data_IF_829934498378
#
_entry.id   IF_829934498378
#
_cell.length_a   1.000
_cell.length_b   1.000
_cell.length_c   1.000
_cell.angle_alpha   90.00
_cell.angle_beta   90.00
_cell.angle_gamma   90.00
#
_symmetry.space_group_name_H-M   'P 1'
#
loop_
_entity.id
_entity.type
_entity.pdbx_description
1 polymer ?
#
# COMPACT_ATOMS: atom_id res chain seq x y z
N UNK A 1 -1.17 12.70 -11.50
CA UNK A 1 -0.34 12.27 -11.65
C UNK A 1 0.95 12.26 -10.59
N UNK A 2 1.08 13.30 -10.30
CA UNK A 2 2.32 13.70 -8.95
C UNK A 2 2.26 13.36 -7.75
N UNK A 3 0.97 13.12 -7.18
CA UNK A 3 0.51 13.26 -5.99
C UNK A 3 1.25 11.26 -5.59
N UNK A 4 1.63 10.50 -6.62
CA UNK A 4 1.72 9.27 -6.37
C UNK A 4 3.44 9.29 -6.86
N UNK A 5 4.22 10.26 -6.92
CA UNK A 5 5.61 10.53 -6.58
C UNK A 5 5.84 10.44 -5.58
N UNK A 6 5.33 11.29 -5.04
CA UNK A 6 5.76 12.13 -3.52
C UNK A 6 5.54 11.00 -2.65
N UNK A 7 4.62 10.26 -2.29
CA UNK A 7 3.96 9.02 -1.54
C UNK A 7 5.14 8.24 -2.05
N UNK A 8 5.72 7.68 -2.85
CA UNK A 8 6.84 6.74 -3.03
C UNK A 8 7.83 7.27 -2.71
N UNK A 9 8.12 8.21 -1.91
CA UNK A 9 9.81 8.92 -1.31
C UNK A 9 9.40 8.98 -0.17
N UNK A 10 7.76 9.30 0.48
CA UNK A 10 7.60 9.24 2.20
C UNK A 10 7.72 8.14 2.31
N UNK A 11 7.37 7.05 1.56
CA UNK A 11 7.46 5.45 2.40
C UNK A 11 8.59 5.01 2.17
N UNK A 12 9.54 5.54 1.63
CA UNK A 12 10.88 4.46 1.21
C UNK A 12 11.58 4.97 3.10
N UNK A 13 11.48 3.53 4.14
CA UNK A 13 12.02 3.19 5.39
C UNK A 13 13.02 2.88 5.17
N UNK A 14 14.02 3.18 6.18
CA UNK A 14 15.16 2.42 6.38
C UNK A 14 15.25 0.80 6.85
N UNK A 15 15.87 0.18 5.67
CA UNK A 15 16.00 -1.23 6.05
C UNK A 15 16.60 -1.65 7.39
N UNK A 16 15.86 -1.67 8.61
CA UNK A 16 15.85 -2.10 9.46
C UNK A 16 17.11 -3.46 9.54
N UNK A 17 18.55 -2.76 10.04
CA UNK A 17 19.41 -3.67 10.25
C UNK A 17 19.04 -4.02 11.88
N UNK A 18 19.70 -5.24 12.23
CA UNK A 18 19.32 -5.90 13.28
C UNK A 18 19.93 -5.18 14.44
N UNK A 19 20.05 -4.30 15.48
CA UNK A 19 20.79 -3.21 16.35
C UNK A 19 21.83 -4.37 17.30
N UNK A 20 23.07 -4.01 16.81
CA UNK A 20 23.83 -3.66 18.03
C UNK A 20 24.37 -3.01 18.67
N UNK A 21 24.29 -3.31 20.12
CA UNK A 21 24.15 -2.71 21.33
C UNK A 21 25.08 -1.13 21.08
N UNK A 22 24.81 -0.22 21.96
CA UNK A 22 25.89 0.91 21.92
C UNK A 22 25.69 2.18 20.83
N UNK A 23 24.82 2.93 20.68
CA UNK A 23 25.18 4.57 20.57
C UNK A 23 24.56 5.02 20.45
N UNK A 24 24.68 6.20 21.03
CA UNK A 24 23.66 7.26 21.73
C UNK A 24 23.33 8.18 20.30
N UNK A 25 22.69 7.76 18.97
CA UNK A 25 22.37 8.58 18.24
C UNK A 25 20.67 8.77 18.49
N UNK A 26 20.22 9.59 17.89
CA UNK A 26 19.02 10.50 17.70
C UNK A 26 17.89 10.30 17.99
N UNK A 27 17.38 10.84 18.91
CA UNK A 27 15.56 11.09 19.04
C UNK A 27 14.89 12.11 17.97
N UNK A 28 15.79 12.25 16.86
CA UNK A 28 15.27 13.21 15.99
C UNK A 28 15.19 12.62 14.53
N UNK A 29 16.14 11.53 14.43
CA UNK A 29 15.28 10.37 13.11
C UNK A 29 13.82 9.62 13.45
N UNK A 30 13.99 9.41 14.91
CA UNK A 30 12.32 8.96 14.83
C UNK A 30 11.45 10.12 15.69
N UNK A 31 11.09 10.88 15.54
CA UNK A 31 10.17 12.14 15.70
C UNK A 31 10.14 12.63 14.11
N UNK A 32 10.86 12.61 12.85
CA UNK A 32 10.61 12.66 11.58
C UNK A 32 9.83 12.00 10.99
N UNK A 33 9.27 10.38 11.73
CA UNK A 33 8.40 9.74 11.58
C UNK A 33 6.93 9.80 11.54
N UNK A 34 6.07 10.19 12.96
CA UNK A 34 5.02 10.57 12.96
C UNK A 34 4.34 11.74 12.10
N UNK A 35 4.78 12.91 11.73
CA UNK A 35 4.56 13.69 11.34
C UNK A 35 4.38 13.56 9.99
N UNK A 36 5.40 12.72 9.61
CA UNK A 36 5.26 12.29 7.96
C UNK A 36 4.37 11.39 7.88
N UNK A 37 4.07 10.37 8.39
CA UNK A 37 2.84 9.59 7.96
C UNK A 37 1.51 9.95 8.79
N UNK A 38 1.50 11.15 9.02
CA UNK A 38 0.51 12.02 9.58
C UNK A 38 -0.17 12.55 8.25
N UNK A 39 1.00 13.50 7.82
CA UNK A 39 0.98 14.29 6.25
C UNK A 39 0.44 12.89 5.23
N UNK A 40 1.22 12.09 5.29
CA UNK A 40 0.72 10.80 4.12
C UNK A 40 -0.69 10.59 4.42
N UNK A 41 -0.99 10.75 5.66
CA UNK A 41 -2.49 10.19 6.33
C UNK A 41 -3.24 11.03 5.71
N UNK A 42 -3.07 12.39 5.93
CA UNK A 42 -3.99 13.33 5.50
C UNK A 42 -4.24 12.91 3.87
N UNK A 43 -2.96 13.45 3.27
CA UNK A 43 -2.96 13.34 1.40
C UNK A 43 -3.93 11.66 1.15
N UNK A 44 -3.85 10.63 1.78
CA UNK A 44 -4.98 9.69 1.46
C UNK A 44 -6.38 9.89 1.91
N UNK A 45 -6.48 10.63 3.50
CA UNK A 45 -7.59 11.37 3.35
C UNK A 45 -8.21 11.95 2.44
N UNK A 46 -7.78 12.53 1.63
CA UNK A 46 -8.31 13.70 0.59
C UNK A 46 -8.44 12.75 -0.70
N UNK A 47 -7.80 11.96 -1.14
CA UNK A 47 -7.84 10.93 -2.28
C UNK A 47 -8.84 9.55 -1.71
N UNK A 48 -9.06 9.59 -0.43
CA UNK A 48 -10.49 8.50 0.11
C UNK A 48 -12.01 9.24 -0.09
N UNK A 49 -12.16 10.49 -0.37
CA UNK A 49 -13.46 11.05 -0.84
C UNK A 49 -13.88 10.06 -1.31
N UNK A 50 -13.94 9.72 -2.50
CA UNK A 50 -14.79 8.80 -3.24
C UNK A 50 -14.98 7.24 -2.84
N UNK A 51 -14.13 6.65 -1.55
CA UNK A 51 -14.64 5.75 -0.91
C UNK A 51 -14.65 5.73 0.44
N UNK A 52 -16.19 5.83 0.98
CA UNK A 52 -16.41 6.50 2.32
C UNK A 52 -15.69 5.21 3.60
N UNK A 53 -15.41 3.83 3.36
CA UNK A 53 -14.94 2.98 4.23
C UNK A 53 -13.68 3.37 4.87
N UNK A 54 -13.00 3.87 3.01
CA UNK A 54 -11.15 3.60 3.04
C UNK A 54 -11.53 5.07 4.06
N UNK A 55 -12.16 6.00 3.65
CA UNK A 55 -12.40 7.59 4.67
C UNK A 55 -11.93 7.52 6.12
N UNK A 56 -12.83 6.72 6.31
CA UNK A 56 -13.22 6.39 7.81
C UNK A 56 -12.45 5.66 8.28
N UNK A 57 -11.56 4.27 7.44
CA UNK A 57 -10.48 3.61 8.04
C UNK A 57 -9.12 4.61 8.09
N UNK A 58 -9.20 5.38 7.30
CA UNK A 58 -7.82 6.65 7.73
C UNK A 58 -8.20 6.92 8.44
N UNK A 59 -8.86 8.29 8.93
CA UNK A 59 -9.46 8.73 10.27
C UNK A 59 -8.87 8.15 11.16
N UNK A 60 -9.60 6.50 11.39
CA UNK A 60 -9.50 5.73 12.54
C UNK A 60 -7.90 5.61 12.39
N UNK A 61 -6.92 5.23 11.78
CA UNK A 61 -5.65 5.16 11.65
C UNK A 61 -4.84 6.25 12.37
N UNK A 62 -5.14 7.34 11.56
CA UNK A 62 -4.85 8.57 12.31
C UNK A 62 -5.23 8.72 14.09
N UNK A 63 -6.43 8.48 14.76
CA UNK A 63 -6.78 8.10 15.93
C UNK A 63 -5.86 7.50 16.58
N UNK A 64 -5.68 6.44 15.97
CA UNK A 64 -4.64 4.75 16.45
C UNK A 64 -3.00 5.99 16.47
N UNK A 65 -3.18 6.47 15.72
CA UNK A 65 -1.23 6.96 15.84
C UNK A 65 -1.54 8.08 17.08
N UNK A 66 -1.97 8.91 17.11
CA UNK A 66 -2.35 9.87 18.32
C UNK A 66 -2.33 9.32 19.63
N UNK A 67 -2.90 8.10 20.15
CA UNK A 67 -3.30 7.49 21.06
C UNK A 67 -1.72 6.66 21.38
N UNK A 68 -1.34 6.48 20.23
CA UNK A 68 0.25 4.96 20.33
C UNK A 68 1.19 6.30 21.07
N UNK A 69 1.28 7.84 20.51
CA UNK A 69 2.01 8.85 20.88
C UNK A 69 2.04 9.04 22.10
N UNK A 70 0.21 9.26 22.56
CA UNK A 70 0.44 9.13 24.55
C UNK A 70 0.76 7.88 24.86
N UNK A 71 0.59 6.75 24.65
CA UNK A 71 1.01 5.61 25.32
C UNK A 71 2.22 5.87 25.20
N UNK A 72 3.28 5.53 24.36
CA UNK A 72 4.29 5.86 23.83
C UNK A 72 5.75 5.38 25.00
N UNK A 73 5.11 6.37 25.98
CA UNK A 73 6.20 6.37 27.24
C UNK A 73 5.95 5.32 28.25
N UNK A 74 5.00 4.41 28.10
CA UNK A 74 4.86 2.94 28.93
C UNK A 74 4.58 1.72 27.92
N UNK A 75 3.96 2.04 26.22
CA UNK A 75 4.07 0.45 26.08
C UNK A 75 4.22 0.95 24.74
N UNK A 76 5.56 -0.13 24.11
CA UNK A 76 6.01 -0.45 23.05
C UNK A 76 5.01 -1.22 22.15
N UNK A 77 3.80 -1.52 22.46
CA UNK A 77 3.23 -2.40 21.65
C UNK A 77 1.72 -1.24 21.40
N UNK A 78 1.34 -0.16 21.68
CA UNK A 78 1.10 0.73 20.87
C UNK A 78 1.29 1.49 19.76
N UNK A 79 2.33 2.06 19.97
CA UNK A 79 3.90 2.11 18.36
C UNK A 79 3.70 0.99 17.40
N UNK A 80 3.57 -0.46 17.99
CA UNK A 80 3.72 -1.66 16.92
C UNK A 80 2.55 -1.48 16.02
N UNK A 81 1.17 -1.31 16.84
CA UNK A 81 -0.22 -1.40 16.47
C UNK A 81 -0.41 -0.47 15.27
N UNK A 82 0.29 1.13 15.78
CA UNK A 82 -0.26 2.37 14.90
C UNK A 82 0.86 1.92 13.42
N UNK A 83 2.11 1.63 13.52
CA UNK A 83 2.56 0.85 12.19
C UNK A 83 2.19 0.03 11.87
N UNK A 84 1.86 -1.17 12.32
CA UNK A 84 1.40 -1.81 11.31
C UNK A 84 0.02 -1.20 10.53
N UNK A 85 -1.07 -0.67 11.50
CA UNK A 85 -2.19 0.04 11.04
C UNK A 85 -1.55 0.60 9.55
N UNK A 86 -0.81 1.65 10.16
CA UNK A 86 -0.27 2.33 8.63
C UNK A 86 0.15 1.84 7.44
N UNK A 87 1.16 0.64 7.50
CA UNK A 87 1.34 -0.52 6.37
C UNK A 87 0.24 -1.34 6.15
N UNK A 88 -0.89 -1.27 6.90
CA UNK A 88 -2.09 -2.05 5.78
C UNK A 88 -2.80 -1.13 4.60
N UNK A 89 -3.12 0.37 5.30
CA UNK A 89 -3.22 1.80 4.34
C UNK A 89 -2.53 1.61 3.40
N UNK A 90 -1.26 1.82 3.55
CA UNK A 90 -0.17 2.11 2.73
C UNK A 90 -0.26 0.64 1.58
N UNK A 91 -0.73 -0.51 2.15
CA UNK A 91 -0.92 -1.71 1.01
C UNK A 91 -2.50 -1.50 0.46
N UNK A 92 -3.38 -1.21 0.97
CA UNK A 92 -4.91 -0.79 0.66
C UNK A 92 -4.47 -0.01 -0.32
N UNK A 93 -4.11 1.36 -0.34
CA UNK A 93 -3.75 2.47 -1.31
C UNK A 93 -2.96 2.27 -2.95
N UNK A 94 -2.14 1.29 -2.67
CA UNK A 94 -1.09 0.59 -3.68
C UNK A 94 -1.80 0.17 -4.63
N UNK A 95 -3.20 -0.81 -3.85
CA UNK A 95 -3.81 -2.06 -5.10
C UNK A 95 -4.61 -1.63 -5.47
N UNK A 96 -5.49 -0.02 -4.75
CA UNK A 96 -6.31 0.91 -5.40
C UNK A 96 -5.65 1.79 -6.62
N UNK A 97 -6.01 0.89 -8.22
CA UNK A 97 -5.57 1.42 -8.94
C UNK A 97 -6.62 2.30 -9.86
N UNK A 98 -6.12 3.58 -10.09
CA UNK A 98 -7.28 5.01 -10.80
C UNK A 98 -7.82 4.25 -12.35
N UNK A 99 -7.06 3.44 -12.72
CA UNK A 99 -7.59 2.98 -14.16
C UNK A 99 -8.93 1.88 -13.82
N UNK A 100 -9.08 1.02 -12.65
CA UNK A 100 -10.08 0.10 -12.38
C UNK A 100 -11.42 0.88 -12.07
N UNK A 101 -12.35 0.50 -13.42
CA UNK A 101 -13.23 1.26 -13.65
C UNK A 101 -14.56 0.40 -12.27
N UNK A 102 -13.79 -0.47 -11.63
CA UNK A 102 -14.78 -0.97 -10.42
C UNK A 102 -13.97 -1.53 -9.38
N UNK A 103 -14.38 -1.55 -8.34
CA UNK A 103 -13.40 -2.20 -7.31
C UNK A 103 -13.83 -3.22 -6.91
N UNK A 104 -13.31 -4.45 -6.84
CA UNK A 104 -13.98 -5.67 -6.06
C UNK A 104 -14.83 -6.03 -4.85
N UNK A 105 -15.93 -5.96 -5.12
CA UNK A 105 -17.03 -6.00 -3.57
C UNK A 105 -15.59 -6.96 -2.54
N UNK A 106 -15.35 -8.09 -2.51
CA UNK A 106 -14.55 -8.60 -1.47
C UNK A 106 -13.26 -7.48 -0.75
N UNK A 107 -13.02 -6.95 -1.95
CA UNK A 107 -11.53 -5.86 -1.66
C UNK A 107 -12.72 -5.06 -0.67
N UNK A 108 -13.76 -4.58 -0.80
CA UNK A 108 -14.66 -3.30 -0.11
C UNK A 108 -14.83 -4.19 1.04
N UNK A 109 -15.24 -4.99 0.85
CA UNK A 109 -15.39 -5.91 2.38
C UNK A 109 -14.09 -5.59 3.24
N UNK A 110 -12.88 -6.24 2.63
CA UNK A 110 -11.68 -6.33 3.53
C UNK A 110 -11.66 -5.10 4.04
N UNK A 111 -11.85 -3.84 3.40
CA UNK A 111 -11.56 -2.22 3.64
C UNK A 111 -12.64 -2.19 4.86
N UNK A 112 -13.67 -2.36 4.74
CA UNK A 112 -14.56 -2.71 6.31
C UNK A 112 -14.44 -3.45 7.18
N UNK A 113 -14.09 -4.50 6.93
CA UNK A 113 -13.35 -5.15 8.25
C UNK A 113 -12.14 -4.67 8.54
N UNK A 114 -10.70 -3.99 7.76
CA UNK A 114 -9.92 -3.65 8.31
C UNK A 114 -10.69 -2.10 8.99
N UNK A 115 -11.77 -1.02 8.73
CA UNK A 115 -12.44 -0.27 9.37
C UNK A 115 -12.79 -0.49 10.92
N UNK A 116 -13.31 -1.57 11.43
CA UNK A 116 -13.54 -2.03 12.29
C UNK A 116 -13.12 -2.30 13.02
N UNK A 117 -11.86 -2.81 12.85
CA UNK A 117 -11.01 -3.66 13.46
C UNK A 117 -9.83 -1.76 14.14
N UNK A 118 -10.00 -1.17 13.44
CA UNK A 118 -8.88 -0.01 13.40
C UNK A 118 -9.58 0.92 14.68
N UNK A 119 -11.26 1.10 14.53
CA UNK A 119 -12.27 1.02 15.63
C UNK A 119 -12.53 0.20 16.82
N UNK A 120 -12.13 -0.76 16.97
CA UNK A 120 -11.75 -1.43 18.05
C UNK A 120 -10.65 -1.26 18.72
N UNK A 121 -9.43 -1.07 17.61
CA UNK A 121 -8.42 -0.47 18.34
C UNK A 121 -8.47 0.53 18.87
N UNK A 122 -8.98 1.67 18.59
CA UNK A 122 -9.43 2.95 18.94
C UNK A 122 -9.69 3.13 20.37
N UNK A 123 -10.67 2.36 20.30
CA UNK A 123 -11.39 2.32 21.45
C UNK A 123 -11.03 1.80 22.90
N UNK A 124 -10.38 0.57 22.89
CA UNK A 124 -9.41 -0.28 23.55
C UNK A 124 -8.01 0.75 23.86
N UNK A 125 -7.39 1.70 23.24
CA UNK A 125 -6.01 2.36 23.60
C UNK A 125 -6.87 3.56 24.00
N UNK A 126 -8.50 4.40 24.12
CA UNK A 126 -9.05 5.16 24.74
C UNK A 126 -8.91 4.76 26.29
N UNK A 127 -9.77 3.59 26.37
CA UNK A 127 -9.84 2.76 27.59
C UNK A 127 -8.74 2.81 28.70
N UNK A 128 -7.65 2.82 28.02
CA UNK A 128 -6.22 2.60 28.64
C UNK A 128 -5.81 3.94 28.77
N UNK A 129 -5.62 5.23 27.68
CA UNK A 129 -5.35 6.06 27.96
C UNK A 129 -6.32 7.04 29.25
N UNK A 130 -7.48 6.67 29.17
CA UNK A 130 -8.62 7.55 30.30
C UNK A 130 -8.10 6.98 31.88
N UNK A 131 -7.18 5.24 31.81
CA UNK A 131 -7.12 5.35 33.26
C UNK A 131 -5.79 5.87 33.94
N UNK A 132 -5.72 6.59 35.03
CA UNK A 132 -4.68 6.57 35.94
C UNK A 132 -3.87 6.26 35.81
N UNK A 133 -2.71 6.62 36.05
CA UNK A 133 -1.14 5.60 35.61
C UNK A 133 -0.36 4.63 36.85
N UNK A 134 -1.40 4.53 38.11
CA UNK A 134 -1.13 3.31 38.82
C UNK A 134 -2.17 2.52 38.08
N UNK A 135 -3.13 2.20 38.09
CA UNK A 135 -4.12 1.68 36.95
C UNK A 135 -3.81 0.83 35.95
N UNK A 136 -3.14 1.94 35.40
CA UNK A 136 -2.26 1.41 33.76
C UNK A 136 -1.29 0.47 34.70
N UNK A 137 -0.79 0.80 35.34
CA UNK A 137 0.25 0.06 35.09
C UNK A 137 0.13 -1.61 36.61
N UNK A 138 -0.91 -1.13 37.32
CA UNK A 138 -1.43 -2.62 37.94
C UNK A 138 -2.04 -3.38 36.71
N UNK A 139 -2.81 -3.13 35.55
CA UNK A 139 -3.10 -3.67 34.51
C UNK A 139 -2.51 -4.03 33.23
N UNK A 140 -0.87 -3.79 33.50
CA UNK A 140 -0.42 -3.71 32.62
C UNK A 140 -0.03 -5.15 31.59
N UNK A 141 0.17 -6.59 32.29
CA UNK A 141 -0.49 -7.68 31.40
C UNK A 141 -1.35 -7.54 30.71
N UNK A 142 -2.69 -7.22 31.32
CA UNK A 142 -3.77 -7.58 30.42
C UNK A 142 -3.37 -6.68 29.43
N UNK A 143 -3.42 -5.33 29.34
CA UNK A 143 -3.16 -4.47 28.29
C UNK A 143 -2.72 -4.87 27.16
N UNK A 144 -1.15 -5.15 27.89
CA UNK A 144 -0.86 -6.26 27.04
C UNK A 144 -0.65 -7.19 25.95
N UNK A 145 -1.49 -8.13 26.96
CA UNK A 145 -2.38 -9.13 26.07
C UNK A 145 -3.56 -8.93 25.13
N UNK A 146 -4.20 -7.64 25.86
CA UNK A 146 -4.88 -7.27 24.44
C UNK A 146 -4.83 -6.47 23.30
N UNK A 147 -3.74 -5.78 23.57
CA UNK A 147 -2.88 -4.99 22.62
C UNK A 147 -2.10 -6.14 21.33
N UNK A 148 -1.60 -7.12 22.36
CA UNK A 148 -1.11 -7.98 21.28
C UNK A 148 -2.14 -8.89 20.36
N UNK A 149 -3.05 -9.07 20.72
CA UNK A 149 -4.46 -9.95 20.44
C UNK A 149 -5.01 -9.07 19.17
N UNK A 150 -4.83 -7.81 19.43
CA UNK A 150 -4.94 -6.76 18.41
C UNK A 150 -3.65 -6.99 16.96
N UNK A 151 -2.83 -6.69 17.73
CA UNK A 151 -1.75 -7.00 16.35
C UNK A 151 -1.92 -8.24 15.55
N UNK A 152 -1.76 -9.46 16.24
CA UNK A 152 -2.38 -10.63 15.70
C UNK A 152 -3.15 -10.42 14.68
N UNK A 153 -4.56 -9.92 15.27
CA UNK A 153 -5.89 -9.50 14.04
C UNK A 153 -5.58 -8.22 13.10
N UNK A 154 -4.48 -7.81 12.94
CA UNK A 154 -4.27 -7.07 12.06
C UNK A 154 -2.97 -7.76 11.21
N UNK A 155 -2.37 -8.19 11.71
CA UNK A 155 -1.44 -9.48 10.67
C UNK A 155 -1.89 -10.12 9.89
N UNK A 156 -3.33 -10.80 10.65
CA UNK A 156 -4.53 -11.29 9.56
C UNK A 156 -4.82 -10.61 8.59
N UNK A 157 -5.37 -9.29 9.20
CA UNK A 157 -5.77 -8.41 7.78
C UNK A 157 -4.60 -8.21 6.96
N UNK A 158 -3.77 -8.04 7.49
CA UNK A 158 -2.60 -7.74 6.16
C UNK A 158 -2.70 -8.57 5.41
N UNK A 159 -2.19 -10.22 5.84
CA UNK A 159 -2.43 -10.81 4.43
C UNK A 159 -3.57 -11.30 3.41
N UNK A 160 -4.83 -11.00 4.12
CA UNK A 160 -6.19 -11.25 2.97
C UNK A 160 -5.44 -9.55 2.07
N UNK A 161 -4.68 -8.49 2.32
CA UNK A 161 -4.71 -7.38 1.24
C UNK A 161 -3.53 -8.03 0.68
N UNK A 162 -2.34 -8.38 1.55
CA UNK A 162 -1.46 -8.81 0.67
C UNK A 162 -1.59 -9.96 -1.22
N UNK A 163 -2.33 -10.83 -0.26
CA UNK A 163 -2.95 -11.68 -1.48
C UNK A 163 -4.17 -11.08 -2.41
N UNK A 164 -4.74 -9.92 -2.24
CA UNK A 164 -5.30 -9.51 -3.18
C UNK A 164 -3.95 -8.35 -3.96
N UNK A 165 -3.48 -7.74 -3.34
CA UNK A 165 -2.69 -6.67 -4.11
C UNK A 165 -1.70 -7.68 -4.90
N UNK A 166 -1.24 -9.08 -4.80
CA UNK A 166 -0.43 -10.16 -5.56
C UNK A 166 -1.19 -10.14 -6.66
N UNK A 167 -2.77 -10.47 -6.84
CA UNK A 167 -3.62 -10.95 -7.39
C UNK A 167 -4.09 -9.80 -8.59
N UNK A 168 -4.40 -8.54 -7.82
CA UNK A 168 -4.11 -7.63 -8.67
C UNK A 168 -3.26 -7.15 -9.78
N UNK A 169 -1.65 -7.49 -9.22
CA UNK A 169 -0.24 -7.28 -9.80
C UNK A 169 -0.08 -8.56 -10.77
N UNK A 170 -0.61 -9.88 -10.74
CA UNK A 170 -0.62 -10.73 -11.85
C UNK A 170 -1.65 -10.77 -12.61
N UNK A 171 -2.59 -9.96 -12.37
CA UNK A 171 -4.03 -9.52 -13.85
C UNK A 171 -3.52 -8.76 -14.35
N UNK A 172 -2.61 -7.45 -14.13
CA UNK A 172 -2.26 -6.28 -14.43
C UNK A 172 -1.19 -6.99 -15.36
N UNK A 173 0.18 -7.97 -14.96
CA UNK A 173 0.91 -8.34 -15.94
C UNK A 173 0.48 -8.89 -17.31
N UNK A 174 -0.83 -10.34 -16.80
CA UNK A 174 -1.57 -10.79 -18.13
C UNK A 174 -1.91 -10.16 -19.16
N UNK A 175 -2.33 -8.74 -18.39
CA UNK A 175 -2.70 -7.76 -19.76
C UNK A 175 -1.91 -7.30 -20.19
N UNK A 176 -0.83 -6.94 -20.00
CA UNK A 176 0.30 -6.17 -20.44
C UNK A 176 0.96 -7.42 -21.24
N UNK A 177 1.11 -8.37 -21.36
CA UNK A 177 2.00 -9.78 -21.79
C UNK A 177 0.86 -9.61 -23.14
N UNK A 178 -0.52 -9.82 -22.97
CA UNK A 178 -1.65 -9.74 -24.26
C UNK A 178 -1.49 -9.09 -25.34
N UNK A 179 -1.04 -7.43 -24.22
CA UNK A 179 -0.95 -6.41 -25.58
C UNK A 179 0.43 -6.36 -26.05
N UNK A 180 1.37 -6.96 -25.95
CA UNK A 180 2.88 -6.98 -26.05
C UNK A 180 2.50 -8.37 -27.10
N UNK A 181 2.20 -9.28 -26.53
CA UNK A 181 1.66 -10.36 -27.83
C UNK A 181 0.95 -9.51 -29.00
N UNK A 182 -0.39 -9.09 -29.13
CA UNK A 182 -0.93 -8.40 -30.29
C UNK A 182 -0.11 -7.15 -30.77
N UNK A 183 1.12 -6.22 -30.63
CA UNK A 183 2.00 -5.70 -31.31
C UNK A 183 2.93 -6.07 -31.63
N UNK A 184 3.32 -7.47 -31.13
CA UNK A 184 4.14 -8.45 -31.87
C UNK A 184 3.24 -8.74 -32.98
N UNK A 185 2.58 -9.47 -32.70
CA UNK A 185 1.45 -9.82 -34.30
C UNK A 185 1.78 -9.00 -35.45
N UNK A 186 1.29 -7.65 -34.96
CA UNK A 186 1.23 -6.67 -35.89
C UNK A 186 2.51 -5.74 -36.43
N UNK A 187 3.48 -6.38 -36.16
CA UNK A 187 4.97 -6.57 -36.07
C UNK A 187 5.13 -7.00 -37.35
N UNK A 188 4.82 -8.48 -36.68
CA UNK A 188 5.07 -9.24 -37.79
C UNK A 188 4.45 -9.17 -39.05
N UNK A 189 2.96 -8.90 -38.88
CA UNK A 189 2.48 -8.71 -40.29
C UNK A 189 2.75 -7.37 -40.86
N UNK A 190 3.38 -6.42 -40.33
CA UNK A 190 3.85 -5.26 -41.30
C UNK A 190 5.14 -5.70 -41.81
N UNK A 191 6.27 -6.90 -41.27
CA UNK A 191 6.97 -7.10 -42.00
C UNK A 191 6.89 -7.82 -42.93
N UNK A 192 6.28 -8.78 -43.14
CA UNK A 192 5.68 -9.61 -44.37
C UNK A 192 5.25 -8.93 -45.85
N UNK A 193 4.02 -7.71 -45.10
CA UNK A 193 3.94 -6.59 -45.66
C UNK A 193 5.07 -6.08 -46.76
N UNK A 194 5.90 -5.92 -46.19
CA UNK A 194 7.81 -4.78 -46.90
C UNK A 194 8.10 -5.71 -47.36
N UNK A 195 8.26 -7.34 -46.92
CA UNK A 195 8.69 -8.30 -47.72
C UNK A 195 8.17 -8.69 -49.26
N UNK A 196 7.06 -8.80 -49.10
CA UNK A 196 5.79 -8.73 -50.16
C UNK A 196 5.99 -7.48 -51.36
N UNK A 197 6.05 -6.27 -50.73
CA UNK A 197 6.33 -4.79 -51.65
C UNK A 197 7.83 -5.02 -52.00
N UNK A 198 8.80 -5.46 -51.42
CA UNK A 198 10.01 -5.60 -51.78
C UNK A 198 10.33 -6.17 -52.99
N UNK A 199 9.76 -7.97 -52.71
CA UNK A 199 9.77 -8.69 -54.06
C UNK A 199 9.26 -8.18 -54.96
N UNK A 200 8.43 -7.58 -55.22
CA UNK A 200 7.19 -6.39 -56.31
C UNK A 200 8.33 -5.58 -57.20
N UNK A 201 8.92 -4.53 -56.20
CA UNK A 201 9.80 -4.05 -56.90
C UNK A 201 10.83 -4.33 -57.56
N UNK A 202 11.58 -5.52 -57.39
CA UNK A 202 12.71 -5.94 -57.53
C UNK A 202 12.15 -7.21 -59.07
N UNK A 203 10.73 -7.35 -58.46
CA UNK A 203 10.66 -7.87 -59.83
C UNK A 203 10.52 -6.75 -61.42
N UNK A 204 9.74 -5.68 -60.45
CA UNK A 204 9.82 -4.97 -61.69
C UNK A 204 10.84 -4.31 -61.98
N UNK A 205 11.91 -4.05 -61.38
CA UNK A 205 12.56 -3.52 -61.53
C UNK A 205 13.87 -4.72 -62.76
N UNK A 206 13.28 -6.15 -62.39
CA UNK A 206 14.50 -6.82 -63.20
C UNK A 206 13.43 -6.88 -64.93
N UNK A 207 12.32 -6.37 -64.94
CA UNK A 207 11.68 -6.62 -65.97
C UNK A 207 11.73 -5.35 -67.02
N UNK A 208 12.21 -4.04 -66.04
CA UNK A 208 12.45 -2.77 -66.81
C UNK A 208 13.85 -3.40 -67.54
N UNK A 209 14.67 -3.84 -66.61
CA UNK A 209 16.49 -3.87 -67.76
C UNK A 209 15.99 -4.49 -68.31
N UNK A 210 15.27 -5.50 -68.69
CA UNK A 210 15.34 -6.76 -69.44
C UNK A 210 14.51 -6.16 -70.62
N UNK A 211 13.78 -4.90 -71.05
CA UNK A 211 13.16 -3.99 -71.99
C UNK A 211 14.06 -3.02 -72.72
N UNK A 212 14.89 -2.86 -71.49
CA UNK A 212 15.99 -1.03 -72.08
C UNK A 212 17.52 -2.10 -72.73
#
# INVERSE_FOLDING_TARGET
>A
MEARGQLRRLFRLPRRKRPKEGSKYSSAAARLTWDAIRTALEVVNELADVLPPLKSAVGGVVAVCNLAERLAACDGNAEMLAWRSVTILDTIYRTIDPDINAIPAHFLDGIQHFETLINEIRTAMEAITKKNRGLRVMHLRRNESQLAKFTARLDSAAEIFAIHSITVQTMSLARIEDKVEGVSATIEHSNNLLHDRIEKVLQVQVTVAFLA
#
